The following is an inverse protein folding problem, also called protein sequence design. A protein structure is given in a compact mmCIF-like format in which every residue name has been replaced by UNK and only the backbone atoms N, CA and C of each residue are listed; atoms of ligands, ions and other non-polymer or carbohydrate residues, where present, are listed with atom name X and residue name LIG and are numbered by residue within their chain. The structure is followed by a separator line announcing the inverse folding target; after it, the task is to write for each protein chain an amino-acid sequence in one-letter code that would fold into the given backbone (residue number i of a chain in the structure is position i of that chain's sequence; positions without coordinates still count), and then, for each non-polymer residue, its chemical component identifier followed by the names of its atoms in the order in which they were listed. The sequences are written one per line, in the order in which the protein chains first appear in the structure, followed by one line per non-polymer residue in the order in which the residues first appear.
data_IF_244340788069
#
_entry.id   IF_244340788069
#
_cell.length_a   1.000
_cell.length_b   1.000
_cell.length_c   1.000
_cell.angle_alpha   90.00
_cell.angle_beta   90.00
_cell.angle_gamma   90.00
#
_symmetry.space_group_name_H-M   'P 1'
#
loop_
_entity.id
_entity.type
_entity.pdbx_description
1 polymer ?
#
# COMPACT_ATOMS: atom_id res chain seq x y z
N UNK A 1 -5.38 -9.16 -37.39
CA UNK A 1 -5.29 -8.75 -36.43
C UNK A 1 -5.51 -8.71 -35.53
N UNK A 2 -5.11 -8.12 -35.51
CA UNK A 2 -5.06 -7.90 -35.16
C UNK A 2 -5.21 -7.89 -33.80
N UNK A 3 -4.36 -7.94 -33.29
CA UNK A 3 -4.52 -8.06 -32.41
C UNK A 3 -4.81 -7.55 -31.30
N UNK A 4 -5.72 -7.79 -31.10
CA UNK A 4 -6.23 -7.49 -30.97
C UNK A 4 -6.02 -7.57 -29.31
N UNK A 5 -5.15 -7.63 -28.75
CA UNK A 5 -4.65 -7.32 -27.97
C UNK A 5 -5.06 -5.66 -27.02
N UNK A 6 -6.18 -5.95 -26.42
CA UNK A 6 -6.48 -4.85 -25.86
C UNK A 6 -5.69 -4.07 -24.99
N UNK A 7 -5.48 -3.42 -24.62
CA UNK A 7 -4.37 -2.68 -23.86
C UNK A 7 -5.62 -2.25 -22.51
N UNK A 8 -5.32 -2.96 -21.57
CA UNK A 8 -6.17 -2.55 -20.23
C UNK A 8 -6.23 -0.84 -20.48
N UNK A 9 -7.16 -0.33 -19.35
CA UNK A 9 -7.31 0.87 -19.28
C UNK A 9 -6.70 1.35 -17.86
N UNK A 10 -5.50 2.23 -17.99
CA UNK A 10 -4.99 2.34 -16.35
C UNK A 10 -5.62 3.09 -15.71
N UNK A 11 -6.02 2.86 -14.32
CA UNK A 11 -7.06 3.96 -13.55
C UNK A 11 -6.34 3.93 -12.26
N UNK A 12 -6.14 4.97 -11.79
CA UNK A 12 -5.45 5.58 -10.33
C UNK A 12 -6.46 4.52 -9.20
N UNK A 13 -5.82 4.00 -8.36
CA UNK A 13 -6.42 3.24 -7.39
C UNK A 13 -6.94 4.31 -6.67
N UNK A 14 -7.69 4.43 -5.99
CA UNK A 14 -8.20 5.55 -5.07
C UNK A 14 -7.50 5.19 -3.61
N UNK A 15 -6.52 6.35 -2.75
CA UNK A 15 -5.98 6.01 -1.91
C UNK A 15 -6.45 6.99 -0.84
N UNK A 16 -6.35 6.47 0.47
CA UNK A 16 -6.77 6.74 1.89
C UNK A 16 -5.28 6.14 2.44
N UNK A 17 -4.44 7.42 3.21
CA UNK A 17 -4.02 7.13 4.27
C UNK A 17 -3.49 7.97 5.41
N UNK A 18 -3.55 7.03 6.52
CA UNK A 18 -3.49 7.77 7.80
C UNK A 18 -2.73 7.13 9.02
N UNK A 19 -2.18 7.60 9.97
CA UNK A 19 -1.27 7.10 10.83
C UNK A 19 -2.05 7.06 12.49
N UNK A 20 -2.04 5.82 12.59
CA UNK A 20 -2.88 5.89 14.37
C UNK A 20 -2.64 6.80 15.20
N UNK A 21 -3.16 6.87 16.27
CA UNK A 21 -3.28 8.51 17.11
C UNK A 21 -2.17 8.34 18.25
N UNK A 22 -1.67 7.11 18.07
CA UNK A 22 -0.65 6.48 18.51
C UNK A 22 0.88 6.26 18.22
N UNK A 23 0.45 6.66 16.87
CA UNK A 23 1.72 6.61 16.12
C UNK A 23 2.63 5.43 15.46
N UNK A 24 1.36 4.17 15.92
CA UNK A 24 1.95 2.73 16.04
C UNK A 24 2.00 2.17 14.33
N UNK A 25 1.18 2.46 13.98
CA UNK A 25 0.73 1.77 12.52
C UNK A 25 0.27 3.04 11.35
N UNK A 26 0.77 2.71 10.42
CA UNK A 26 0.02 3.25 9.02
C UNK A 26 -0.76 2.46 8.79
N UNK A 27 -2.15 2.92 8.33
CA UNK A 27 -3.06 2.06 7.33
C UNK A 27 -3.24 3.49 6.03
N UNK A 28 -3.28 2.15 5.22
CA UNK A 28 -3.26 2.33 3.82
C UNK A 28 -5.02 1.83 3.40
N UNK A 29 -5.69 2.63 2.87
CA UNK A 29 -7.06 1.62 2.52
C UNK A 29 -6.75 2.07 1.01
N UNK A 30 -7.16 1.19 -0.18
CA UNK A 30 -7.01 1.57 -1.57
C UNK A 30 -8.67 1.06 -1.99
N UNK A 31 -9.25 1.75 -2.35
CA UNK A 31 -10.43 1.39 -3.49
C UNK A 31 -10.64 1.13 -4.85
N UNK A 32 -10.77 -0.65 -4.82
CA UNK A 32 -10.66 -1.29 -6.17
C UNK A 32 -11.71 -2.30 -6.55
N UNK A 33 -13.16 -1.24 -6.38
CA UNK A 33 -14.14 -2.14 -6.61
C UNK A 33 -14.28 -3.52 -7.74
N UNK A 34 -14.91 -4.65 -7.56
CA UNK A 34 -14.84 -5.48 -8.46
C UNK A 34 -13.31 -6.46 -8.74
N UNK A 35 -12.54 -6.21 -8.21
CA UNK A 35 -11.23 -6.83 -8.38
C UNK A 35 -11.38 -8.06 -7.50
N UNK A 36 -10.93 -8.94 -8.10
CA UNK A 36 -10.75 -10.44 -7.31
C UNK A 36 -9.19 -10.51 -6.57
N UNK A 37 -9.46 -11.17 -5.37
CA UNK A 37 -8.19 -11.02 -4.71
C UNK A 37 -7.38 -11.50 -5.29
N UNK A 38 -7.30 -12.75 -6.05
CA UNK A 38 -6.36 -13.42 -6.85
C UNK A 38 -5.43 -12.39 -7.76
N UNK A 39 -6.18 -11.59 -8.21
CA UNK A 39 -5.70 -10.64 -8.78
C UNK A 39 -5.52 -9.56 -8.34
N UNK A 40 -4.72 -9.15 -7.54
CA UNK A 40 -4.31 -8.08 -6.87
C UNK A 40 -2.79 -8.58 -6.66
N UNK A 41 -1.75 -7.29 -6.82
CA UNK A 41 -0.45 -7.69 -6.74
C UNK A 41 -0.21 -6.58 -5.76
N UNK A 42 0.30 -6.72 -4.87
CA UNK A 42 0.84 -5.57 -3.70
C UNK A 42 2.51 -5.83 -3.46
N UNK A 43 3.44 -4.90 -3.69
CA UNK A 43 4.26 -5.22 -3.50
C UNK A 43 4.83 -3.77 -2.52
N UNK A 44 5.80 -4.13 -1.64
CA UNK A 44 6.53 -2.87 -0.99
C UNK A 44 7.79 -3.28 -0.93
N UNK A 45 8.57 -2.04 -1.05
CA UNK A 45 10.41 -2.11 -0.35
C UNK A 45 10.14 -1.12 0.77
N UNK A 46 10.89 -0.66 1.04
CA UNK A 46 11.76 -0.15 1.77
C UNK A 46 11.00 0.94 2.17
N UNK A 47 10.96 1.64 1.28
CA UNK A 47 10.07 3.28 1.16
C UNK A 47 8.96 3.48 0.72
N UNK A 48 8.77 2.25 -0.43
CA UNK A 48 7.55 2.49 -1.16
C UNK A 48 6.87 1.07 -1.32
N UNK A 49 5.50 1.87 -2.12
CA UNK A 49 4.53 0.68 -2.49
C UNK A 49 4.32 0.55 -3.96
N UNK A 50 3.58 -0.44 -4.64
CA UNK A 50 3.32 -0.36 -5.89
C UNK A 50 1.99 -1.25 -6.02
N UNK A 51 0.78 -0.53 -6.44
CA UNK A 51 -0.64 -1.48 -6.03
C UNK A 51 -0.72 -1.81 -7.52
N UNK A 52 -0.98 -3.61 -7.92
CA UNK A 52 -1.38 -3.43 -9.33
C UNK A 52 -2.84 -4.66 -9.28
N UNK A 53 -4.22 -3.97 -9.63
CA UNK A 53 -4.60 -4.88 -9.34
C UNK A 53 -6.09 -4.64 -10.65
N UNK A 54 -6.55 -6.21 -11.41
CA UNK A 54 -6.76 -6.28 -12.91
C UNK A 54 -8.14 -6.26 -12.58
N UNK A 55 -9.33 -6.09 -13.39
CA UNK A 55 -10.62 -6.13 -13.46
C UNK A 55 -11.03 -6.33 -14.81
N UNK A 56 -11.42 -7.03 -15.75
CA UNK A 56 -11.60 -7.12 -17.17
C UNK A 56 -11.09 -6.48 -17.82
N UNK A 57 -10.93 -5.47 -18.25
CA UNK A 57 -10.34 -4.26 -19.22
C UNK A 57 -9.95 -3.46 -18.58
N UNK A 58 -9.58 -3.24 -17.14
CA UNK A 58 -9.00 -2.20 -16.45
C UNK A 58 -8.13 -2.87 -15.19
N UNK A 59 -7.02 -1.75 -14.81
CA UNK A 59 -6.04 -2.08 -14.27
C UNK A 59 -6.10 -0.50 -13.36
N UNK A 60 -6.28 -1.29 -12.03
CA UNK A 60 -5.70 0.04 -11.47
C UNK A 60 -4.61 0.27 -10.54
N UNK A 61 -4.24 0.98 -10.40
CA UNK A 61 -2.55 0.84 -10.12
C UNK A 61 -2.55 2.00 -9.10
N UNK A 62 -1.68 2.31 -8.23
CA UNK A 62 -0.67 3.30 -7.58
C UNK A 62 0.33 2.58 -6.89
N UNK A 63 0.99 3.84 -6.95
CA UNK A 63 2.61 3.73 -6.47
C UNK A 63 2.86 5.10 -5.38
N UNK A 64 3.75 4.63 -4.68
CA UNK A 64 3.78 6.08 -4.03
C UNK A 64 5.13 5.74 -2.66
N UNK A 65 5.20 6.34 -1.62
CA UNK A 65 6.10 6.67 -0.86
C UNK A 65 5.57 6.36 0.66
N UNK A 66 6.04 5.40 1.37
CA UNK A 66 5.17 5.64 2.48
C UNK A 66 5.96 7.39 3.68
N UNK A 67 4.99 7.28 4.57
CA UNK A 67 5.05 8.57 5.14
C UNK A 67 6.51 8.73 5.80
N UNK A 68 6.36 7.28 6.60
CA UNK A 68 7.39 7.22 7.51
C UNK A 68 7.99 5.70 7.76
N UNK A 69 9.11 5.88 8.46
CA UNK A 69 9.89 4.26 7.81
C UNK A 69 9.03 3.28 8.49
N UNK A 70 9.03 2.33 8.16
CA UNK A 70 7.76 1.33 8.02
C UNK A 70 8.26 -0.05 8.32
N UNK A 71 7.73 -1.08 8.96
CA UNK A 71 8.25 -2.66 9.07
C UNK A 71 7.33 -3.30 8.02
N UNK A 72 7.75 -3.45 7.29
CA UNK A 72 6.99 -4.09 5.86
C UNK A 72 6.63 -5.06 5.92
N UNK A 73 7.71 -6.23 6.48
CA UNK A 73 7.53 -7.59 6.78
C UNK A 73 6.44 -7.84 7.87
N UNK A 74 6.15 -6.96 8.61
CA UNK A 74 5.48 -7.32 9.13
C UNK A 74 3.49 -6.26 8.96
N UNK A 75 3.86 -6.22 7.70
CA UNK A 75 2.64 -5.58 7.05
C UNK A 75 1.65 -6.42 7.17
N UNK A 76 0.25 -6.43 7.01
CA UNK A 76 -1.22 -6.75 7.52
C UNK A 76 -1.76 -6.21 6.43
N UNK A 77 -2.55 -7.06 5.16
CA UNK A 77 -3.77 -6.81 4.33
C UNK A 77 -4.90 -7.43 4.23
N UNK A 78 -5.82 -6.53 4.24
CA UNK A 78 -6.66 -7.47 4.20
C UNK A 78 -7.67 -7.41 2.91
N UNK A 79 -8.58 -7.73 1.97
CA UNK A 79 -9.18 -7.49 1.25
C UNK A 79 -10.89 -7.58 1.13
N UNK A 80 -11.91 -7.10 1.60
CA UNK A 80 -13.55 -7.34 1.12
C UNK A 80 -14.18 -5.81 0.20
N UNK A 81 -14.76 -6.57 -0.19
CA UNK A 81 -16.16 -5.64 -0.87
C UNK A 81 -15.48 -4.70 -1.88
N UNK A 82 -14.53 -4.73 -2.02
CA UNK A 82 -13.82 -3.71 -3.22
C UNK A 82 -12.90 -2.76 -2.36
N UNK A 83 -12.58 -3.22 -1.07
CA UNK A 83 -11.42 -2.44 -0.38
C UNK A 83 -10.57 -2.38 0.44
N UNK A 84 -8.99 -2.75 -0.40
CA UNK A 84 -7.89 -3.25 0.29
C UNK A 84 -7.32 -2.77 1.38
N UNK A 85 -7.92 -3.13 2.60
CA UNK A 85 -7.04 -2.46 3.94
C UNK A 85 -5.67 -2.90 4.25
N UNK A 86 -4.74 -2.03 4.44
CA UNK A 86 -3.26 -2.47 5.08
C UNK A 86 -2.55 -1.99 6.48
N UNK A 87 -2.83 -2.69 6.74
CA UNK A 87 -1.58 -2.23 8.30
C UNK A 87 -0.06 -2.43 8.28
N UNK A 88 0.45 -1.43 8.36
CA UNK A 88 2.08 -1.53 8.25
C UNK A 88 2.52 -0.87 9.69
N UNK A 89 2.97 -1.68 10.98
CA UNK A 89 3.50 -1.24 11.91
C UNK A 89 4.67 -0.54 11.27
N UNK A 90 4.79 0.97 12.31
CA UNK A 90 5.95 2.16 12.25
C UNK A 90 7.04 1.64 12.46
N UNK A 91 8.43 1.94 12.12
CA UNK A 91 9.46 1.79 13.35
C UNK A 91 9.83 2.65 14.04
N UNK A 92 10.57 2.63 15.43
CA UNK A 92 10.69 3.55 16.60
C UNK A 92 11.56 4.12 15.63
N UNK A 93 11.60 5.63 15.23
CA UNK A 93 12.97 6.24 14.55
C UNK A 93 13.50 6.31 16.20
N UNK A 94 13.59 6.11 17.09
CA UNK A 94 14.50 6.60 18.25
C UNK A 94 15.47 5.04 18.71
N UNK A 95 15.01 3.87 18.37
CA UNK A 95 15.52 2.64 18.67
C UNK A 95 17.04 2.38 18.84
N UNK A 96 17.28 3.04 17.86
CA UNK A 96 18.64 2.77 18.31
C UNK A 96 19.44 4.38 18.38
N UNK A 97 18.73 5.10 19.06
CA UNK A 97 19.18 6.71 19.07
C UNK A 97 20.06 6.90 20.33
N UNK A 98 21.39 7.72 20.56
CA UNK A 98 22.15 8.00 21.39
C UNK A 98 21.97 8.72 22.18
N UNK A 99 21.48 8.71 23.29
CA UNK A 99 21.07 9.26 24.56
C UNK A 99 22.37 10.30 24.81
N UNK A 100 22.54 11.71 24.60
CA UNK A 100 22.88 12.53 24.74
C UNK A 100 23.50 13.03 25.82
N UNK A 101 24.44 13.21 26.99
CA UNK A 101 24.63 13.50 28.14
C UNK A 101 24.57 15.03 28.37
N UNK A 102 23.78 15.26 29.63
CA UNK A 102 23.70 16.47 29.08
C UNK A 102 24.22 17.28 30.86
N UNK A 103 24.78 18.21 30.73
CA UNK A 103 26.06 18.44 31.66
C UNK A 103 25.47 20.03 32.20
#
# INVERSE_FOLDING_TARGET
MKNTQLEKRRLPAELCSCVDEDKSSLHLEFKIPGVKKEDITLKFNDDRFSLKADKNDIEYVSTGSFCCPVEIKSAKANYENGLLLINIPLKDRWENAYKVTIR
#
